data_IF_779173688554
#
_entry.id   IF_779173688554
#
_cell.length_a   1.000
_cell.length_b   1.000
_cell.length_c   1.000
_cell.angle_alpha   90.00
_cell.angle_beta   90.00
_cell.angle_gamma   90.00
#
_symmetry.space_group_name_H-M   'P 1'
#
loop_
_entity.id
_entity.type
_entity.pdbx_description
1 polymer ?
#
# COMPACT_ATOMS: atom_id res chain seq x y z
N UNK A 1 -7.53 2.09 2.20
CA UNK A 1 -6.54 1.60 1.90
C UNK A 1 -5.02 2.62 1.69
N UNK A 2 -3.99 2.14 2.40
CA UNK A 2 -2.86 2.81 2.15
C UNK A 2 -2.54 2.81 0.83
N UNK A 3 -2.56 3.78 0.47
CA UNK A 3 -1.34 3.68 -1.11
C UNK A 3 -0.03 4.52 -0.62
N UNK A 4 0.73 3.97 -1.02
CA UNK A 4 2.40 4.91 -1.30
C UNK A 4 2.77 4.99 -2.34
N UNK A 5 2.97 6.68 -2.70
CA UNK A 5 3.05 7.38 -3.84
C UNK A 5 4.66 7.93 -3.41
N UNK A 6 5.83 7.65 -4.73
CA UNK A 6 7.19 8.24 -4.43
C UNK A 6 6.51 10.33 -4.98
N UNK A 7 7.75 10.98 -4.30
CA UNK A 7 7.44 12.27 -4.87
C UNK A 7 8.76 12.97 -4.53
N UNK A 8 8.81 13.60 -5.41
CA UNK A 8 10.03 14.74 -4.90
C UNK A 8 9.75 16.14 -4.14
N UNK A 9 10.74 16.29 -2.83
CA UNK A 9 10.20 17.42 -2.13
C UNK A 9 10.78 18.74 -2.93
N UNK A 10 10.55 19.75 -3.20
CA UNK A 10 11.55 20.80 -3.67
C UNK A 10 10.45 22.26 -3.74
N UNK A 11 11.30 23.93 -2.69
CA UNK A 11 10.75 24.65 -2.54
C UNK A 11 8.71 24.49 -1.77
N UNK A 12 9.41 23.63 -0.55
CA UNK A 12 8.21 23.40 0.10
C UNK A 12 6.90 22.91 -0.57
N UNK A 13 7.41 22.36 -1.77
CA UNK A 13 6.00 21.37 -2.16
C UNK A 13 6.55 20.25 -2.39
N UNK A 14 5.14 19.38 -2.46
CA UNK A 14 6.17 17.84 -3.11
C UNK A 14 5.31 17.76 -3.97
N UNK A 15 6.13 17.55 -4.61
CA UNK A 15 5.34 16.81 -6.63
C UNK A 15 5.41 15.10 -6.31
N UNK A 16 4.38 14.64 -6.42
CA UNK A 16 3.97 13.62 -6.49
C UNK A 16 3.81 12.77 -8.07
N UNK A 17 4.88 11.74 -8.13
CA UNK A 17 5.00 11.44 -9.38
C UNK A 17 3.95 9.99 -9.89
N UNK A 18 3.02 10.17 -9.53
CA UNK A 18 1.64 9.81 -9.56
C UNK A 18 0.50 10.04 -8.66
N UNK A 19 -0.18 10.87 -9.19
CA UNK A 19 -1.81 10.84 -8.73
C UNK A 19 -2.76 9.81 -8.11
N UNK A 20 -2.57 9.47 -6.94
CA UNK A 20 -3.35 7.74 -6.55
C UNK A 20 -4.82 8.40 -7.39
N UNK A 21 -5.15 7.25 -7.77
CA UNK A 21 -6.56 7.22 -8.21
C UNK A 21 -7.57 7.11 -7.13
N UNK A 22 -8.84 7.87 -7.19
CA UNK A 22 -10.10 7.84 -6.37
C UNK A 22 -9.82 8.11 -5.18
N UNK A 23 -9.14 9.25 -4.27
CA UNK A 23 -8.79 9.38 -3.50
C UNK A 23 -9.40 11.03 -3.47
N UNK A 24 -10.25 11.58 -2.96
CA UNK A 24 -10.54 13.23 -2.50
C UNK A 24 -9.77 13.45 -1.56
N UNK A 25 -9.84 13.57 -0.35
CA UNK A 25 -9.64 13.76 1.08
C UNK A 25 -9.03 12.99 1.69
N UNK A 26 -8.19 12.86 1.97
CA UNK A 26 -7.15 11.93 3.29
C UNK A 26 -5.99 12.53 3.99
N UNK A 27 -5.79 12.08 5.23
CA UNK A 27 -4.45 11.98 6.03
C UNK A 27 -3.39 11.60 4.97
N UNK A 28 -2.46 12.21 5.25
CA UNK A 28 -1.13 11.87 4.69
C UNK A 28 -0.31 11.82 5.64
N UNK A 29 0.95 10.86 6.00
CA UNK A 29 2.30 11.00 6.44
C UNK A 29 3.32 11.31 5.69
N UNK A 30 4.13 12.18 5.88
CA UNK A 30 5.28 12.45 5.20
C UNK A 30 6.59 12.35 6.16
N UNK A 31 7.28 11.83 5.38
CA UNK A 31 8.62 11.75 5.80
C UNK A 31 10.02 12.38 4.90
N UNK A 32 10.84 12.74 5.74
CA UNK A 32 11.67 13.42 4.88
C UNK A 32 12.63 12.89 4.58
N UNK A 33 13.61 12.00 3.94
CA UNK A 33 14.71 11.32 3.26
C UNK A 33 16.31 12.40 3.29
N UNK A 34 16.78 12.15 4.17
CA UNK A 34 18.13 12.50 3.83
C UNK A 34 18.72 12.00 3.18
N UNK A 35 19.27 12.40 1.90
CA UNK A 35 19.83 11.87 0.54
C UNK A 35 21.50 11.31 0.75
N UNK A 36 22.09 11.38 1.57
CA UNK A 36 23.48 11.39 1.98
C UNK A 36 23.36 10.01 3.43
N UNK A 37 22.19 9.97 4.05
CA UNK A 37 22.14 9.05 5.03
C UNK A 37 20.75 7.84 5.00
N UNK A 38 20.27 8.04 3.54
CA UNK A 38 19.49 6.50 3.31
C UNK A 38 19.95 5.53 2.61
N UNK A 39 20.26 4.39 3.22
CA UNK A 39 19.74 3.09 2.72
C UNK A 39 18.18 2.92 2.21
N UNK A 40 18.58 2.63 0.80
CA UNK A 40 17.58 2.22 -0.13
C UNK A 40 16.70 1.21 0.21
N UNK A 41 17.41 0.20 0.75
CA UNK A 41 17.08 -0.99 1.24
C UNK A 41 16.09 -1.08 2.07
N UNK A 42 16.28 -0.53 3.52
CA UNK A 42 15.40 -0.42 4.42
C UNK A 42 14.50 0.84 4.25
N UNK A 43 14.47 1.53 3.32
CA UNK A 43 12.70 2.68 3.17
C UNK A 43 12.37 1.47 2.40
N UNK A 44 12.56 0.55 1.58
CA UNK A 44 11.99 -0.23 0.76
C UNK A 44 11.29 -1.32 1.84
N UNK A 45 12.05 -1.92 2.45
CA UNK A 45 11.65 -2.53 3.63
C UNK A 45 10.46 -2.09 4.55
N UNK A 46 10.89 -0.75 4.93
CA UNK A 46 9.56 -0.18 5.61
C UNK A 46 8.30 0.32 4.69
N UNK A 47 8.38 -0.03 3.82
CA UNK A 47 7.19 0.86 2.55
C UNK A 47 6.32 -0.88 2.52
N UNK A 48 7.01 -1.99 2.47
CA UNK A 48 6.42 -3.13 2.04
C UNK A 48 5.70 -3.51 3.33
N UNK A 49 6.72 -3.03 4.57
CA UNK A 49 6.10 -3.51 5.91
C UNK A 49 4.64 -2.95 6.09
N UNK A 50 4.47 -1.64 5.91
CA UNK A 50 3.20 -0.81 6.05
C UNK A 50 2.54 -1.26 5.01
N UNK A 51 3.04 -1.72 3.76
CA UNK A 51 1.81 -1.92 2.93
C UNK A 51 0.91 -3.33 3.47
N UNK A 52 1.98 -4.20 3.89
CA UNK A 52 1.56 -5.44 4.53
C UNK A 52 0.59 -5.46 5.76
N UNK A 53 0.87 -4.67 6.34
CA UNK A 53 -0.19 -4.11 7.54
C UNK A 53 -1.33 -3.82 7.27
N UNK A 54 -1.80 -2.50 5.98
CA UNK A 54 -2.71 -2.41 5.16
C UNK A 54 -3.66 -3.70 5.00
N UNK A 55 -2.71 -4.18 4.36
CA UNK A 55 -3.66 -5.64 3.45
C UNK A 55 -4.31 -6.19 4.44
N UNK A 56 -3.50 -6.83 5.62
CA UNK A 56 -3.95 -7.45 6.60
C UNK A 56 -5.02 -7.02 7.82
N UNK A 57 -4.97 -5.82 7.60
CA UNK A 57 -6.49 -4.70 7.91
C UNK A 57 -7.67 -4.60 7.35
N UNK A 58 -7.22 -4.59 5.62
CA UNK A 58 -8.22 -4.66 4.96
C UNK A 58 -9.02 -6.45 4.62
N UNK A 59 -7.70 -7.25 4.85
CA UNK A 59 -8.65 -8.67 5.17
C UNK A 59 -9.62 -8.83 6.14
N UNK A 60 -9.36 -8.29 7.42
CA UNK A 60 -10.08 -8.25 8.80
C UNK A 60 -11.62 -7.49 8.48
N UNK A 61 -11.39 -6.10 7.53
CA UNK A 61 -12.64 -5.79 7.28
C UNK A 61 -13.16 -6.74 6.51
N UNK A 62 -13.05 -7.01 5.18
CA UNK A 62 -13.89 -7.96 4.50
C UNK A 62 -14.55 -9.16 5.21
N UNK A 63 -13.63 -10.08 6.21
CA UNK A 63 -14.10 -11.23 7.09
C UNK A 63 -15.43 -10.24 7.58
N UNK A 64 -14.99 -9.32 8.47
CA UNK A 64 -16.13 -8.94 9.05
C UNK A 64 -17.34 -8.23 8.69
N UNK A 65 -17.37 -8.04 7.61
CA UNK A 65 -18.54 -7.88 6.38
C UNK A 65 -18.83 -8.88 5.28
N UNK A 66 -18.63 -10.04 5.76
CA UNK A 66 -18.85 -11.22 5.55
C UNK A 66 -18.35 -11.66 3.89
N UNK A 67 -17.70 -10.39 3.23
CA UNK A 67 -16.77 -10.40 1.84
C UNK A 67 -15.72 -11.22 1.33
N UNK A 68 -16.36 -13.09 2.18
CA UNK A 68 -15.09 -13.97 1.74
C UNK A 68 -15.51 -14.90 1.21
N UNK A 69 -14.85 -15.87 0.02
CA UNK A 69 -14.82 -16.51 -0.45
C UNK A 69 -14.70 -17.90 -0.06
N UNK A 70 -15.70 -18.76 -0.27
CA UNK A 70 -15.79 -20.63 0.10
C UNK A 70 -14.54 -20.51 -0.36
N UNK A 71 -13.63 -22.00 0.49
CA UNK A 71 -12.64 -23.05 0.23
C UNK A 71 -12.34 -23.55 -1.25
N UNK A 72 -13.95 -24.17 -1.51
CA UNK A 72 -14.12 -24.73 -2.55
C UNK A 72 -14.13 -23.72 -3.90
N UNK A 73 -14.87 -22.92 -4.24
CA UNK A 73 -14.17 -21.81 -4.94
C UNK A 73 -12.75 -21.58 -5.06
N UNK A 74 -12.19 -21.16 -3.83
CA UNK A 74 -10.86 -21.08 -4.17
C UNK A 74 -10.06 -22.02 -4.86
N UNK A 75 -10.12 -23.80 -4.55
CA UNK A 75 -9.50 -24.50 -5.25
C UNK A 75 -9.78 -24.76 -6.45
N UNK A 76 -10.84 -24.37 -6.97
CA UNK A 76 -11.33 -24.70 -7.97
C UNK A 76 -10.74 -23.27 -9.33
N UNK A 77 -10.47 -22.39 -9.09
CA UNK A 77 -10.46 -21.33 -9.13
C UNK A 77 -8.84 -21.78 -9.57
N UNK A 78 -7.88 -22.14 -8.38
CA UNK A 78 -6.13 -22.38 -8.95
C UNK A 78 -5.97 -23.42 -9.35
N UNK A 79 -6.90 -24.49 -9.77
CA UNK A 79 -6.85 -25.18 -10.44
C UNK A 79 -6.87 -25.11 -12.01
N UNK A 80 -7.61 -24.00 -12.46
CA UNK A 80 -8.05 -23.58 -13.68
C UNK A 80 -6.74 -22.36 -14.33
N UNK A 81 -5.86 -22.22 -13.33
CA UNK A 81 -5.00 -21.61 -13.38
C UNK A 81 -3.51 -21.86 -14.12
N UNK A 82 -3.52 -23.18 -14.55
CA UNK A 82 -2.81 -24.19 -14.96
C UNK A 82 -2.76 -23.99 -16.64
#
# INVERSE_FOLDING_TARGET
>A
MLKTVEGFYRDGQIQLSELPQDISNTQVLVTFLDPDKIDPVKLRQLIEQLETIAGIQQGFEEVNRGQTRPMGNFIQEMQHLK
#
